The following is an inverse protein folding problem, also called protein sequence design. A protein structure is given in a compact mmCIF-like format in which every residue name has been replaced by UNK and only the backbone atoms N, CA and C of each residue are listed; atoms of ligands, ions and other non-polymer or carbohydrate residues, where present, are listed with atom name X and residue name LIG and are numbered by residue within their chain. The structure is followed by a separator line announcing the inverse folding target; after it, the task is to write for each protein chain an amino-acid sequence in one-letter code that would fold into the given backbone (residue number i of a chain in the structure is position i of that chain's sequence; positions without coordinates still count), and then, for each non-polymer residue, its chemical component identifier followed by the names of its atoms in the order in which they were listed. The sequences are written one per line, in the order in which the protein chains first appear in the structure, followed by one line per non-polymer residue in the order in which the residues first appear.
data_IF_326583789480
#
_entry.id   IF_326583789480
#
_cell.length_a   1.000
_cell.length_b   1.000
_cell.length_c   1.000
_cell.angle_alpha   90.00
_cell.angle_beta   90.00
_cell.angle_gamma   90.00
#
_symmetry.space_group_name_H-M   'P 1'
#
loop_
_entity.id
_entity.type
_entity.pdbx_description
1 polymer ?
#
# COMPACT_ATOMS: atom_id res chain seq x y z
N UNK A 1 -22.20 20.14 -61.19
CA UNK A 1 -21.75 21.10 -60.77
C UNK A 1 -20.79 20.03 -59.02
N UNK A 2 -19.56 19.58 -59.18
CA UNK A 2 -19.25 18.82 -57.73
C UNK A 2 -18.35 20.11 -56.78
N UNK A 3 -19.15 20.20 -55.56
CA UNK A 3 -18.05 20.99 -54.63
C UNK A 3 -17.25 20.19 -53.85
N UNK A 4 -15.93 20.41 -53.92
CA UNK A 4 -14.87 19.87 -53.43
C UNK A 4 -14.86 20.27 -51.98
N UNK A 5 -15.00 19.89 -51.13
CA UNK A 5 -14.18 20.11 -49.54
C UNK A 5 -12.94 19.62 -49.47
N UNK A 6 -12.21 21.16 -49.05
CA UNK A 6 -10.94 21.28 -48.42
C UNK A 6 -10.92 20.97 -46.95
N UNK A 7 -10.51 19.49 -47.12
CA UNK A 7 -10.40 19.14 -45.67
C UNK A 7 -8.87 19.84 -45.10
N UNK A 8 -9.03 21.02 -44.42
CA UNK A 8 -8.10 21.26 -43.70
C UNK A 8 -8.06 20.55 -42.32
N UNK A 9 -6.21 20.12 -42.02
CA UNK A 9 -5.94 19.06 -41.34
C UNK A 9 -5.46 20.16 -40.27
N UNK A 10 -6.09 20.58 -39.36
CA UNK A 10 -4.74 21.44 -38.18
C UNK A 10 -4.72 20.35 -37.25
N UNK A 11 -2.81 20.40 -37.11
CA UNK A 11 -2.11 19.58 -36.98
C UNK A 11 -1.74 20.51 -35.60
N UNK A 12 -2.51 19.54 -34.54
CA UNK A 12 -2.48 20.03 -33.08
C UNK A 12 -1.19 19.76 -32.43
N UNK A 13 0.04 21.01 -32.10
CA UNK A 13 1.72 20.68 -32.19
C UNK A 13 1.10 20.76 -29.94
N UNK A 14 0.55 19.30 -29.75
CA UNK A 14 0.86 19.15 -28.59
C UNK A 14 2.92 19.12 -27.81
N UNK A 15 2.67 20.54 -27.35
CA UNK A 15 3.98 20.61 -26.80
C UNK A 15 3.66 19.78 -25.30
N UNK A 16 4.46 18.83 -25.30
CA UNK A 16 4.56 18.25 -24.03
C UNK A 16 5.57 18.68 -23.11
N UNK A 17 4.67 19.71 -22.06
CA UNK A 17 5.32 19.76 -20.82
C UNK A 17 5.73 19.22 -20.06
N UNK A 18 7.23 18.23 -20.10
CA UNK A 18 7.72 17.79 -19.48
C UNK A 18 7.80 18.85 -18.15
N UNK A 19 6.86 18.42 -17.13
CA UNK A 19 7.15 18.75 -15.81
C UNK A 19 8.38 18.09 -15.24
N UNK A 20 9.32 19.16 -15.54
CA UNK A 20 10.34 18.60 -14.33
C UNK A 20 10.49 18.30 -13.01
N UNK A 21 10.61 16.53 -12.88
CA UNK A 21 10.49 16.59 -11.21
C UNK A 21 10.92 16.85 -10.45
N UNK A 22 10.42 17.66 -9.82
CA UNK A 22 11.87 18.29 -8.52
C UNK A 22 12.62 17.13 -8.24
N UNK A 23 13.61 17.44 -7.92
CA UNK A 23 14.72 16.30 -7.61
C UNK A 23 14.00 15.18 -6.10
N UNK A 24 14.07 14.43 -6.88
CA UNK A 24 13.46 13.36 -6.18
C UNK A 24 13.95 13.01 -5.12
N UNK A 25 13.30 13.22 -3.85
CA UNK A 25 14.29 13.21 -2.44
C UNK A 25 14.27 11.17 -2.08
N UNK A 26 14.73 10.64 -3.51
CA UNK A 26 14.91 8.83 -3.12
C UNK A 26 16.29 8.81 -2.38
N UNK A 27 16.52 8.00 -2.52
CA UNK A 27 18.08 7.16 -2.81
C UNK A 27 18.06 6.60 -3.88
N UNK A 28 19.61 6.29 -3.88
CA UNK A 28 19.92 5.38 -5.42
C UNK A 28 19.05 4.27 -5.26
N UNK A 29 18.38 4.22 -3.96
CA UNK A 29 17.93 2.49 -4.24
C UNK A 29 15.97 2.99 -4.32
N UNK A 30 15.90 4.27 -4.78
CA UNK A 30 14.65 4.70 -5.21
C UNK A 30 13.86 4.59 -3.74
N UNK A 31 14.09 5.04 -2.53
CA UNK A 31 13.72 4.61 -1.10
C UNK A 31 14.09 5.71 -0.52
N UNK A 32 12.81 6.63 -0.37
CA UNK A 32 13.16 7.83 0.23
C UNK A 32 13.41 8.09 2.16
N UNK A 33 13.85 8.78 2.70
CA UNK A 33 14.09 9.18 4.37
C UNK A 33 13.20 8.79 4.59
N UNK A 34 12.31 8.75 5.87
CA UNK A 34 10.98 8.97 6.58
C UNK A 34 10.85 9.99 7.01
N UNK A 35 10.15 11.29 6.37
CA UNK A 35 9.89 12.58 6.49
C UNK A 35 8.62 12.07 7.42
N UNK A 36 8.34 13.48 8.45
CA UNK A 36 7.58 13.79 9.00
C UNK A 36 6.68 15.15 8.58
N UNK A 37 5.02 14.96 8.40
CA UNK A 37 5.20 16.44 7.92
C UNK A 37 2.78 16.58 8.34
N UNK A 38 2.48 17.54 7.97
CA UNK A 38 0.93 17.54 8.35
C UNK A 38 0.39 17.86 7.05
N UNK A 39 -0.63 16.70 7.14
CA UNK A 39 -1.53 16.25 6.29
C UNK A 39 -2.89 16.79 6.43
N UNK A 40 -4.22 17.43 5.71
CA UNK A 40 -5.07 17.75 6.53
C UNK A 40 -5.15 17.79 7.79
N UNK A 41 -4.42 18.44 8.44
CA UNK A 41 -4.20 18.58 9.91
C UNK A 41 -3.74 17.64 10.77
N UNK A 42 -3.43 16.80 10.16
CA UNK A 42 -2.52 15.43 10.84
C UNK A 42 -1.18 15.08 10.78
N UNK A 43 -0.77 14.87 11.96
CA UNK A 43 1.14 14.74 11.58
C UNK A 43 1.02 13.33 11.44
N UNK A 44 1.80 13.07 10.11
CA UNK A 44 2.11 11.67 9.49
C UNK A 44 3.48 11.70 9.62
N UNK A 45 3.96 10.34 9.67
CA UNK A 45 5.57 10.12 9.03
C UNK A 45 5.15 9.37 7.54
N UNK A 46 5.56 9.30 6.90
CA UNK A 46 6.03 8.97 5.12
C UNK A 46 7.35 8.38 4.51
N UNK A 47 7.45 7.48 3.92
CA UNK A 47 8.08 6.31 3.12
C UNK A 47 7.91 6.70 1.64
N UNK A 48 8.33 7.43 1.13
CA UNK A 48 8.34 7.23 -0.80
C UNK A 48 9.50 6.24 -1.05
N UNK A 49 8.56 5.29 -2.43
CA UNK A 49 8.86 3.92 -2.78
C UNK A 49 9.16 4.36 -4.14
N UNK A 50 9.95 4.22 -5.31
CA UNK A 50 9.87 4.21 -6.37
C UNK A 50 9.75 2.70 -6.55
N UNK A 51 8.72 2.02 -7.02
CA UNK A 51 8.83 0.58 -7.12
C UNK A 51 9.40 -0.08 -8.55
N UNK A 52 9.74 0.28 -9.35
CA UNK A 52 10.25 0.20 -10.39
C UNK A 52 11.87 0.24 -10.81
N UNK A 53 12.67 0.96 -9.48
CA UNK A 53 13.98 0.77 -9.71
C UNK A 53 14.44 -0.45 -9.22
N UNK A 54 15.48 -0.89 -10.32
CA UNK A 54 16.05 -2.38 -10.35
C UNK A 54 16.94 -2.96 -9.46
N UNK A 55 17.55 -1.48 -7.89
CA UNK A 55 17.88 -2.24 -6.75
C UNK A 55 17.14 -2.92 -5.98
N UNK A 56 15.79 -2.32 -6.30
CA UNK A 56 14.69 -3.24 -5.00
C UNK A 56 13.68 -4.15 -5.62
N UNK A 57 13.50 -4.79 -4.57
CA UNK A 57 12.12 -5.76 -4.74
C UNK A 57 11.14 -5.49 -3.90
N UNK A 58 9.45 -5.43 -3.77
CA UNK A 58 8.67 -5.21 -2.91
C UNK A 58 8.03 -6.96 -2.95
N UNK A 59 7.62 -7.01 -1.90
CA UNK A 59 7.17 -8.50 -1.56
C UNK A 59 6.29 -8.17 -0.18
N UNK A 60 5.91 -9.54 0.47
CA UNK A 60 5.04 -9.79 1.38
C UNK A 60 6.00 -10.86 2.37
N UNK A 61 6.69 -10.60 3.49
CA UNK A 61 7.19 -11.19 4.65
C UNK A 61 6.19 -12.13 5.16
N UNK A 62 6.04 -13.36 5.10
CA UNK A 62 4.81 -14.07 6.07
C UNK A 62 5.77 -14.49 7.23
N UNK A 63 5.14 -14.63 8.40
CA UNK A 63 5.23 -15.56 9.72
C UNK A 63 6.00 -16.93 9.52
N UNK A 64 6.42 -17.37 10.28
CA UNK A 64 7.00 -18.99 10.08
C UNK A 64 5.55 -19.69 10.42
N UNK A 65 5.28 -20.83 9.89
CA UNK A 65 3.94 -21.68 9.67
C UNK A 65 2.62 -20.73 9.14
N UNK A 66 2.72 -19.42 8.24
CA UNK A 66 1.66 -19.34 7.80
C UNK A 66 1.27 -19.90 7.33
N UNK A 67 -0.49 -19.86 7.20
CA UNK A 67 -1.10 -18.57 7.45
C UNK A 67 -1.53 -18.97 8.78
N UNK A 68 -1.54 -20.13 9.73
CA UNK A 68 -1.91 -19.95 11.13
C UNK A 68 -1.12 -19.71 12.13
N UNK A 69 -0.09 -19.18 11.94
CA UNK A 69 1.00 -18.51 12.97
C UNK A 69 1.33 -17.34 12.98
N UNK A 70 1.71 -16.63 13.92
CA UNK A 70 2.04 -15.24 13.98
C UNK A 70 4.01 -15.42 14.40
N UNK A 71 4.68 -14.24 14.43
CA UNK A 71 6.21 -14.43 14.72
C UNK A 71 6.59 -13.11 15.21
N UNK A 72 7.22 -13.22 16.08
CA UNK A 72 7.88 -11.58 16.57
C UNK A 72 7.98 -10.87 15.22
N UNK A 73 7.83 -9.43 15.34
CA UNK A 73 8.59 -8.57 14.36
C UNK A 73 9.97 -8.70 13.80
N UNK A 74 10.48 -8.66 15.72
CA UNK A 74 12.23 -9.03 15.74
C UNK A 74 12.43 -9.66 14.61
N UNK A 75 12.15 -11.24 15.11
CA UNK A 75 12.42 -12.36 14.23
C UNK A 75 12.15 -12.44 12.76
N UNK A 76 11.20 -11.83 12.03
CA UNK A 76 10.80 -11.72 11.08
C UNK A 76 11.82 -10.47 10.54
N UNK A 77 12.29 -9.24 10.81
CA UNK A 77 13.12 -8.15 10.27
C UNK A 77 14.50 -9.30 10.37
N UNK A 78 14.68 -10.12 11.61
CA UNK A 78 16.42 -10.79 11.24
C UNK A 78 16.80 -11.59 10.25
N UNK A 79 15.57 -12.06 9.89
CA UNK A 79 15.52 -13.50 8.49
C UNK A 79 14.80 -12.54 7.35
N UNK A 80 14.60 -11.75 7.22
CA UNK A 80 14.03 -11.09 5.92
C UNK A 80 15.11 -9.87 5.68
N UNK A 81 15.96 -9.40 6.37
CA UNK A 81 16.64 -7.83 6.66
C UNK A 81 16.23 -7.13 5.35
N UNK A 82 14.99 -6.09 5.30
CA UNK A 82 14.36 -5.63 4.71
C UNK A 82 14.77 -3.68 5.28
N UNK A 83 14.62 -3.46 3.43
CA UNK A 83 15.33 -2.02 3.61
C UNK A 83 13.86 -0.95 4.29
N UNK A 84 13.25 -1.49 4.15
CA UNK A 84 11.55 -0.85 5.07
C UNK A 84 10.50 -2.33 5.08
N UNK A 85 10.35 -2.42 6.60
CA UNK A 85 9.03 -3.22 6.46
C UNK A 85 8.10 -2.34 7.40
N UNK A 86 6.65 -2.78 6.91
CA UNK A 86 5.60 -2.41 7.96
C UNK A 86 4.60 -3.67 7.98
N UNK A 87 4.14 -3.22 9.17
CA UNK A 87 2.63 -4.17 9.08
C UNK A 87 2.20 -4.25 7.50
N UNK A 88 1.27 -5.28 7.13
CA UNK A 88 0.49 -5.85 6.38
C UNK A 88 -0.81 -5.86 6.41
N UNK A 89 -1.35 -7.49 6.08
CA UNK A 89 -2.84 -7.39 6.38
C UNK A 89 -3.31 -7.23 7.57
N UNK A 90 -4.61 -6.94 8.36
CA UNK A 90 -5.36 -7.59 9.05
C UNK A 90 -5.44 -9.32 9.18
N UNK A 91 -5.47 -9.25 10.53
CA UNK A 91 -5.54 -11.23 10.82
C UNK A 91 -6.96 -11.54 11.77
N UNK A 92 -7.14 -12.41 11.90
CA UNK A 92 -7.80 -12.67 12.85
C UNK A 92 -6.66 -13.32 14.32
N UNK A 93 -7.39 -12.67 15.46
CA UNK A 93 -6.36 -13.17 16.63
C UNK A 93 -6.26 -14.89 16.84
N UNK A 94 -8.05 -15.08 16.74
CA UNK A 94 -7.64 -16.25 16.95
C UNK A 94 -7.50 -17.69 16.43
N UNK A 95 -7.60 -17.62 15.06
CA UNK A 95 -7.18 -18.38 13.81
C UNK A 95 -5.51 -18.24 13.05
N UNK A 96 -5.29 -16.28 13.49
CA UNK A 96 -4.17 -15.90 13.03
C UNK A 96 -4.33 -15.85 11.04
N UNK A 97 -5.03 -16.39 10.60
CA UNK A 97 -5.27 -16.24 9.47
C UNK A 97 -5.80 -14.55 8.89
N UNK A 98 -5.25 -14.31 7.80
CA UNK A 98 -5.11 -12.88 6.94
C UNK A 98 -7.16 -12.81 6.82
N UNK A 99 -7.76 -11.70 6.42
CA UNK A 99 -8.87 -11.22 5.66
C UNK A 99 -8.89 -11.27 4.52
N UNK A 100 -7.41 -10.49 4.04
CA UNK A 100 -7.43 -11.05 2.14
C UNK A 100 -6.44 -11.77 1.79
N UNK A 101 -6.68 -11.52 0.48
CA UNK A 101 -5.88 -12.34 -0.18
C UNK A 101 -4.02 -12.03 -0.16
N UNK A 102 -3.23 -13.18 -0.12
CA UNK A 102 -2.14 -12.83 -0.05
C UNK A 102 -1.05 -13.97 -1.11
N UNK A 103 -0.69 -12.75 -2.09
CA UNK A 103 0.38 -13.47 -3.16
C UNK A 103 1.77 -12.83 -2.98
N UNK A 104 2.50 -14.13 -2.88
CA UNK A 104 4.32 -13.70 -2.66
C UNK A 104 4.75 -15.03 -3.73
N UNK A 105 5.77 -13.74 -4.41
CA UNK A 105 6.55 -14.76 -5.98
C UNK A 105 6.07 -15.53 -6.81
N UNK A 106 4.51 -14.36 -7.40
CA UNK A 106 3.03 -15.00 -8.18
C UNK A 106 2.30 -16.08 -7.75
N UNK A 107 2.97 -16.59 -6.07
CA UNK A 107 1.84 -17.93 -5.55
C UNK A 107 0.95 -17.40 -4.45
N UNK A 108 -0.15 -17.84 -4.65
CA UNK A 108 -1.52 -17.63 -3.89
C UNK A 108 -1.11 -18.09 -2.32
N UNK A 109 -0.42 -17.59 -1.14
CA UNK A 109 -0.49 -18.53 -0.10
C UNK A 109 -1.85 -18.36 1.09
N UNK A 110 -2.28 -17.28 0.27
CA UNK A 110 -3.78 -17.50 1.59
C UNK A 110 -4.73 -16.32 0.36
N UNK A 111 -6.35 -17.16 0.28
CA UNK A 111 -7.65 -16.83 -0.24
C UNK A 111 -8.39 -16.04 1.11
N UNK A 112 -8.33 -14.86 1.06
CA UNK A 112 -9.32 -14.38 2.19
C UNK A 112 -10.82 -13.74 1.74
N UNK A 113 -10.62 -13.14 0.54
CA UNK A 113 -11.83 -13.07 -0.50
C UNK A 113 -12.63 -11.99 -0.04
N UNK A 114 -11.85 -10.95 0.80
CA UNK A 114 -12.75 -9.89 0.82
C UNK A 114 -11.95 -8.46 0.93
N UNK A 115 -12.34 -7.00 1.45
CA UNK A 115 -11.44 -5.84 1.83
C UNK A 115 -11.03 -5.47 0.23
N UNK A 116 -9.88 -4.58 0.07
CA UNK A 116 -8.98 -4.57 -0.75
C UNK A 116 -7.70 -4.22 -0.99
N UNK A 117 -7.12 -5.38 -2.12
CA UNK A 117 -6.37 -5.15 -2.31
C UNK A 117 -4.99 -4.52 -2.97
N UNK A 118 -3.43 -4.22 -2.20
CA UNK A 118 -2.62 -3.83 -2.93
C UNK A 118 -2.08 -4.83 -4.32
N UNK A 119 -1.81 -4.97 -5.53
CA UNK A 119 -1.31 -5.89 -6.35
C UNK A 119 -0.16 -5.60 -7.27
N UNK A 120 0.85 -6.01 -7.29
CA UNK A 120 2.14 -5.13 -7.77
C UNK A 120 2.60 -5.93 -8.60
N UNK A 121 3.13 -5.87 -9.92
CA UNK A 121 3.31 -7.08 -11.00
C UNK A 121 5.00 -6.61 -10.53
N UNK A 122 5.99 -7.69 -11.28
CA UNK A 122 7.49 -7.78 -11.14
C UNK A 122 8.22 -6.82 -11.33
N UNK A 123 7.49 -6.24 -12.76
CA UNK A 123 8.06 -4.74 -13.05
C UNK A 123 7.82 -3.20 -11.90
N UNK A 124 6.93 -3.64 -11.06
CA UNK A 124 6.83 -2.82 -10.18
C UNK A 124 5.50 -1.55 -10.12
N UNK A 125 4.69 -1.96 -11.32
CA UNK A 125 3.36 -1.57 -11.55
C UNK A 125 2.31 -1.69 -10.23
N UNK A 126 1.65 -1.10 -9.78
CA UNK A 126 0.52 -1.15 -9.05
C UNK A 126 -0.71 -1.00 -9.34
N UNK A 127 -1.45 -1.66 -8.88
CA UNK A 127 -3.07 -1.53 -8.67
C UNK A 127 -3.82 -1.96 -6.96
N UNK A 128 -4.41 -0.78 -6.95
CA UNK A 128 -5.33 -0.89 -5.52
C UNK A 128 -6.55 -1.49 -6.48
N UNK A 129 -7.36 -2.64 -6.13
CA UNK A 129 -8.47 -2.52 -6.40
C UNK A 129 -9.61 -3.75 -5.09
N UNK A 130 -10.97 -3.10 -5.37
CA UNK A 130 -11.63 -4.06 -4.20
C UNK A 130 -12.08 -5.48 -4.45
N UNK A 131 -12.02 -6.20 -3.96
CA UNK A 131 -12.52 -7.20 -3.79
C UNK A 131 -12.96 -8.07 -3.40
N UNK A 132 -14.13 -8.84 -4.70
CA UNK A 132 -15.52 -8.85 -4.64
C UNK A 132 -15.72 -10.27 -3.36
N UNK A 133 -16.18 -9.88 -2.42
CA UNK A 133 -16.56 -11.02 -1.13
C UNK A 133 -16.90 -12.16 -1.76
N UNK A 134 -16.55 -13.03 -1.18
CA UNK A 134 -16.53 -14.64 -1.36
C UNK A 134 -16.13 -14.93 -3.06
N UNK A 135 -15.68 -14.00 -3.49
CA UNK A 135 -15.62 -14.70 -4.72
C UNK A 135 -13.60 -14.63 -5.32
N UNK A 136 -13.44 -15.39 -5.23
CA UNK A 136 -11.63 -15.75 -5.60
C UNK A 136 -11.30 -14.56 -7.02
N UNK A 137 -10.48 -13.53 -6.61
CA UNK A 137 -9.94 -12.87 -7.67
C UNK A 137 -8.46 -13.50 -8.13
N UNK A 138 -8.75 -13.29 -9.58
CA UNK A 138 -7.85 -13.66 -10.37
C UNK A 138 -6.54 -12.84 -10.40
N UNK A 139 -5.74 -13.07 -9.56
CA UNK A 139 -4.27 -12.52 -9.69
C UNK A 139 -2.60 -13.03 -10.40
N UNK A 140 -3.39 -13.61 -11.70
CA UNK A 140 -2.48 -13.86 -12.99
C UNK A 140 -1.82 -12.70 -13.08
N UNK A 141 -0.44 -12.66 -13.07
CA UNK A 141 0.88 -11.88 -13.66
C UNK A 141 0.72 -10.69 -12.74
N UNK A 142 0.60 -11.08 -11.28
CA UNK A 142 0.73 -10.26 -10.02
C UNK A 142 1.81 -10.98 -9.48
N UNK A 143 3.05 -10.91 -9.06
CA UNK A 143 4.25 -11.30 -8.02
C UNK A 143 3.98 -11.02 -6.80
N UNK A 144 3.01 -10.06 -6.36
CA UNK A 144 2.66 -9.62 -4.83
C UNK A 144 0.85 -9.38 -4.89
N UNK A 145 0.57 -9.32 -3.77
CA UNK A 145 -0.73 -9.00 -3.33
C UNK A 145 -1.16 -9.03 -1.79
N UNK A 146 -1.42 -7.92 -1.41
CA UNK A 146 -1.76 -7.69 -0.11
C UNK A 146 -2.87 -7.06 0.12
N UNK A 147 -3.98 -8.01 0.66
CA UNK A 147 -5.26 -7.69 0.66
C UNK A 147 -5.68 -7.57 1.86
N UNK A 148 -6.16 -6.37 2.09
CA UNK A 148 -6.37 -5.31 3.59
C UNK A 148 -7.37 -4.67 3.65
N UNK A 149 -7.39 -3.16 3.32
CA UNK A 149 -8.20 -2.16 3.30
C UNK A 149 -9.12 -1.69 4.59
N UNK A 150 -10.26 -0.97 4.59
CA UNK A 150 -10.72 -0.51 3.56
C UNK A 150 -9.94 0.03 2.75
N UNK A 151 -9.78 0.70 1.04
CA UNK A 151 -10.16 1.58 -0.16
C UNK A 151 -10.46 2.86 1.01
N UNK A 152 -9.59 3.42 0.70
CA UNK A 152 -9.64 4.87 0.86
C UNK A 152 -9.96 5.78 0.10
N UNK A 153 -9.01 5.97 -1.22
CA UNK A 153 -8.95 6.62 -2.34
C UNK A 153 -8.73 5.86 -3.78
N UNK A 154 -9.58 6.29 -4.49
CA UNK A 154 -9.51 5.46 -6.11
C UNK A 154 -9.85 6.41 -6.95
N UNK A 155 -9.32 6.54 -7.83
CA UNK A 155 -8.70 7.78 -8.88
C UNK A 155 -8.97 8.71 -8.55
N UNK A 156 -8.33 9.07 -7.51
CA UNK A 156 -7.80 10.56 -6.78
C UNK A 156 -9.72 10.64 -5.80
N UNK A 157 -10.44 10.39 -6.04
CA UNK A 157 -11.57 10.19 -5.10
C UNK A 157 -11.77 9.51 -3.71
N UNK A 158 -12.15 9.93 -2.78
CA UNK A 158 -12.55 9.78 -1.10
C UNK A 158 -13.38 8.42 -1.78
N UNK A 159 -13.30 6.88 -1.23
CA UNK A 159 -14.06 6.22 -2.03
C UNK A 159 -14.74 4.94 -0.45
N UNK A 160 -13.67 5.80 0.55
CA UNK A 160 -13.83 4.94 1.95
C UNK A 160 -15.21 4.12 2.45
N UNK A 161 -15.71 3.29 2.42
CA UNK A 161 -16.62 2.47 2.74
C UNK A 161 -15.98 1.08 3.40
N UNK A 162 -16.22 1.33 4.55
CA UNK A 162 -15.83 0.21 5.66
C UNK A 162 -16.91 -1.07 5.55
N UNK A 163 -18.13 -0.58 5.74
CA UNK A 163 -19.41 -1.24 5.92
C UNK A 163 -19.48 -1.92 4.42
N UNK A 164 -19.42 -1.49 3.52
CA UNK A 164 -19.52 -1.83 2.17
C UNK A 164 -18.49 -3.33 1.67
N UNK A 165 -17.39 -3.23 2.47
CA UNK A 165 -16.07 -3.82 2.23
C UNK A 165 -15.88 -4.69 3.33
N UNK A 166 -17.27 -5.41 4.03
CA UNK A 166 -17.61 -6.04 5.27
C UNK A 166 -16.51 -6.31 6.71
N UNK A 167 -16.08 -4.81 6.31
CA UNK A 167 -15.27 -4.75 7.95
C UNK A 167 -16.67 -4.10 8.80
N UNK A 168 -16.68 -5.23 10.01
CA UNK A 168 -17.61 -4.27 11.29
C UNK A 168 -16.68 -4.44 12.67
N UNK A 169 -15.78 -4.82 12.92
CA UNK A 169 -15.55 -4.66 14.21
C UNK A 169 -15.30 -3.59 14.55
N UNK A 170 -15.89 -3.15 16.03
CA UNK A 170 -15.65 -2.06 16.13
C UNK A 170 -14.32 -1.39 16.57
N UNK A 171 -13.32 -2.43 16.76
CA UNK A 171 -11.85 -1.94 16.97
C UNK A 171 -11.07 -1.60 15.90
N UNK A 172 -11.42 -1.96 14.37
CA UNK A 172 -10.85 -1.18 13.35
C UNK A 172 -11.62 -0.56 12.82
N UNK A 173 -12.92 -0.29 13.35
CA UNK A 173 -13.87 1.04 12.79
C UNK A 173 -13.86 1.93 13.58
N UNK A 174 -13.38 2.46 15.07
CA UNK A 174 -13.35 3.31 15.69
C UNK A 174 -11.73 3.95 15.13
N UNK A 175 -11.65 5.27 15.86
CA UNK A 175 -10.36 5.94 15.52
C UNK A 175 -9.24 5.34 16.62
N UNK A 176 -7.94 5.31 15.45
CA UNK A 176 -6.65 4.67 16.44
C UNK A 176 -5.92 4.68 15.77
N UNK A 177 -4.42 4.81 16.06
CA UNK A 177 -3.30 4.71 15.00
C UNK A 177 -3.68 4.03 13.48
N UNK A 178 -3.17 4.56 12.52
CA UNK A 178 -3.36 4.33 11.18
C UNK A 178 -1.85 4.37 10.20
N UNK A 179 -1.87 2.84 9.37
CA UNK A 179 -0.73 3.04 8.37
C UNK A 179 -1.79 2.75 6.98
N UNK A 180 -1.02 2.95 5.72
CA UNK A 180 -1.76 2.84 4.60
C UNK A 180 -0.74 2.81 3.47
N UNK A 181 -0.92 2.26 2.61
CA UNK A 181 -0.28 2.83 1.01
C UNK A 181 -1.20 3.40 0.42
N UNK A 182 -0.15 4.52 -0.23
CA UNK A 182 -0.86 5.04 -1.51
C UNK A 182 -0.14 5.04 -2.88
N UNK A 183 -0.59 4.70 -4.01
CA UNK A 183 -0.15 4.97 -5.10
C UNK A 183 -0.14 6.37 -5.71
N UNK A 184 0.81 7.17 -5.96
CA UNK A 184 0.51 8.50 -6.43
C UNK A 184 0.74 8.48 -8.03
N UNK A 185 0.54 9.63 -8.57
CA UNK A 185 0.27 10.16 -9.80
C UNK A 185 1.56 9.40 -10.90
N UNK A 186 2.55 9.78 -10.11
CA UNK A 186 4.03 8.59 -11.06
C UNK A 186 4.42 7.63 -11.12
N UNK A 187 3.40 7.01 -9.90
CA UNK A 187 3.40 5.65 -9.78
C UNK A 187 4.26 4.66 -8.56
N UNK A 188 4.90 6.18 -8.23
CA UNK A 188 5.87 5.84 -6.73
C UNK A 188 4.65 5.30 -5.95
N UNK A 189 4.97 4.82 -4.55
CA UNK A 189 4.00 4.15 -3.22
C UNK A 189 4.58 5.16 -2.63
N UNK A 190 3.63 5.34 -1.61
CA UNK A 190 3.61 6.30 -0.41
C UNK A 190 3.46 5.29 0.57
N UNK A 191 3.97 4.92 1.70
CA UNK A 191 3.92 4.42 2.80
C UNK A 191 3.63 5.83 3.72
N UNK A 192 2.57 5.72 4.57
CA UNK A 192 1.81 6.97 5.48
C UNK A 192 1.50 6.25 6.57
N UNK A 193 1.88 6.80 7.85
CA UNK A 193 1.84 5.95 9.39
C UNK A 193 1.20 7.40 9.80
N UNK A 194 0.21 7.27 11.19
CA UNK A 194 0.18 8.47 11.85
C UNK A 194 -0.43 7.25 13.50
N UNK A 195 0.66 8.55 14.58
CA UNK A 195 0.29 7.68 15.81
C UNK A 195 -0.77 8.33 16.70
N UNK A 196 -1.17 9.48 16.13
CA UNK A 196 -2.81 10.17 16.03
C UNK A 196 -3.76 9.05 15.67
N UNK A 197 -5.08 8.99 17.15
CA UNK A 197 -6.04 8.55 16.60
C UNK A 197 -6.96 9.23 15.75
N UNK A 198 -7.55 8.23 14.54
CA UNK A 198 -8.03 9.21 13.32
C UNK A 198 -9.18 7.96 13.03
N UNK A 199 -9.88 7.98 12.13
CA UNK A 199 -11.17 7.65 11.92
C UNK A 199 -10.67 7.54 10.16
N UNK A 200 -11.72 6.19 9.80
CA UNK A 200 -11.06 6.00 8.34
C UNK A 200 -11.73 7.14 7.24
N UNK A 201 -12.66 7.84 7.91
CA UNK A 201 -12.85 9.19 6.73
C UNK A 201 -11.83 10.09 6.76
N UNK A 202 -11.36 10.32 8.22
CA UNK A 202 -10.51 11.04 8.32
C UNK A 202 -9.09 10.72 7.92
N UNK A 203 -8.51 9.61 7.81
CA UNK A 203 -7.59 9.06 7.32
C UNK A 203 -7.10 9.28 5.47
N UNK A 204 -8.92 9.16 4.86
CA UNK A 204 -8.65 9.22 3.60
C UNK A 204 -8.55 10.31 2.99
N UNK A 205 -9.45 11.62 3.33
CA UNK A 205 -8.45 12.84 3.84
C UNK A 205 -7.13 12.94 3.67
N UNK A 206 -6.20 12.63 4.20
CA UNK A 206 -4.69 12.79 4.79
C UNK A 206 -4.08 12.03 3.58
N UNK A 207 -4.67 10.63 2.96
CA UNK A 207 -3.92 10.33 1.99
C UNK A 207 -4.35 11.04 0.81
N UNK A 208 -5.81 11.40 0.76
CA UNK A 208 -5.84 12.47 -0.72
C UNK A 208 -5.37 13.90 -0.64
N UNK A 209 -4.97 14.55 0.64
CA UNK A 209 -3.61 15.63 0.41
C UNK A 209 -2.79 15.65 0.83
N UNK A 210 -2.10 13.61 0.59
CA UNK A 210 -0.74 13.32 0.47
C UNK A 210 -0.77 13.38 -1.70
N UNK A 211 -1.83 13.54 -1.74
CA UNK A 211 -1.71 13.44 -3.75
C UNK A 211 -1.58 11.99 -3.88
N UNK A 212 -2.47 11.08 -2.80
CA UNK A 212 -2.78 9.65 -3.67
C UNK A 212 -3.87 9.72 -4.96
N UNK A 213 -3.44 8.74 -5.90
CA UNK A 213 -4.01 8.48 -6.73
C UNK A 213 -5.05 7.25 -6.28
N UNK A 214 -4.34 6.61 -5.87
CA UNK A 214 -5.11 5.11 -4.93
C UNK A 214 -4.40 5.31 -3.54
N UNK A 215 -5.53 4.97 -2.55
CA UNK A 215 -5.07 4.18 -1.09
C UNK A 215 -5.92 3.39 -0.89
N UNK A 216 -5.21 2.32 0.15
CA UNK A 216 -5.86 1.29 1.17
C UNK A 216 -5.25 1.82 2.27
N UNK A 217 -5.79 1.07 3.66
CA UNK A 217 -5.84 0.85 4.87
C UNK A 217 -4.78 -0.37 5.16
N UNK A 218 -3.91 -0.48 5.81
CA UNK A 218 -3.59 -1.69 6.47
C UNK A 218 -3.77 -1.87 7.62
N UNK A 219 -3.08 -2.76 8.41
CA UNK A 219 -3.29 -2.85 9.61
C UNK A 219 -2.40 -2.35 10.39
N UNK A 220 -2.77 -1.55 11.98
CA UNK A 220 -1.69 -0.60 12.79
C UNK A 220 -2.90 -0.70 13.59
N UNK A 221 -2.98 0.15 14.74
CA UNK A 221 -3.36 0.31 16.51
C UNK A 221 -2.09 -0.75 16.89
N UNK A 222 -2.85 -1.67 17.48
CA UNK A 222 -1.39 -2.99 18.30
C UNK A 222 -0.49 -3.19 17.30
N UNK A 223 -0.92 -3.68 16.13
CA UNK A 223 -0.26 -4.38 15.35
C UNK A 223 0.98 -3.25 14.50
N UNK A 224 0.80 -1.96 14.59
CA UNK A 224 1.63 -0.59 13.73
C UNK A 224 2.81 -1.20 14.37
N UNK A 225 3.75 -1.59 13.04
CA UNK A 225 5.19 -1.80 12.86
C UNK A 225 5.66 -1.11 11.79
N UNK A 226 7.01 -0.38 12.07
CA UNK A 226 7.49 0.06 11.30
C UNK A 226 8.88 0.06 10.93
N UNK A 227 9.60 0.21 10.14
CA UNK A 227 11.04 0.02 10.21
C UNK A 227 11.76 0.12 8.94
N UNK A 228 12.96 1.37 9.23
CA UNK A 228 13.70 1.93 7.65
C UNK A 228 15.14 1.49 7.85
N UNK A 229 15.83 0.50 7.29
CA UNK A 229 16.93 0.33 7.34
C UNK A 229 17.60 0.11 8.80
N UNK A 230 17.01 -1.14 9.22
CA UNK A 230 17.45 -1.65 10.25
C UNK A 230 17.03 -0.71 11.66
N UNK A 231 16.76 0.04 11.69
CA UNK A 231 16.22 1.41 12.55
C UNK A 231 14.56 0.99 12.96
N UNK A 232 13.73 0.72 13.78
CA UNK A 232 12.70 0.65 13.94
C UNK A 232 12.44 2.05 14.60
N UNK A 233 11.20 2.01 13.98
CA UNK A 233 10.59 3.49 13.98
C UNK A 233 9.05 3.43 14.53
N UNK A 234 8.63 2.27 14.45
CA UNK A 234 7.34 1.97 15.65
C UNK A 234 7.38 -0.03 15.85
N UNK A 235 7.21 0.42 16.77
CA UNK A 235 7.03 -1.51 17.58
C UNK A 235 5.74 -2.15 18.08
N UNK A 236 4.85 -2.91 17.29
CA UNK A 236 3.85 -3.48 17.11
C UNK A 236 3.72 -3.96 18.80
N UNK A 237 2.86 -3.84 19.89
CA UNK A 237 2.45 -4.78 20.67
C UNK A 237 1.98 -5.73 20.96
N UNK A 238 1.72 -6.82 19.33
CA UNK A 238 1.80 -8.10 19.63
C UNK A 238 2.29 -8.71 18.41
N UNK A 239 2.98 -9.75 18.46
CA UNK A 239 3.41 -10.72 17.15
C UNK A 239 2.04 -10.19 15.86
N UNK A 240 2.83 -10.54 14.75
CA UNK A 240 2.24 -10.40 13.36
C UNK A 240 2.19 -11.64 12.29
N UNK A 241 1.79 -11.64 11.72
CA UNK A 241 1.43 -12.43 10.86
C UNK A 241 1.82 -12.62 9.44
N UNK A 242 2.39 -11.27 9.00
CA UNK A 242 3.05 -10.34 7.43
C UNK A 242 3.73 -9.30 7.44
N UNK A 243 4.45 -9.22 7.03
CA UNK A 243 4.93 -7.71 6.67
C UNK A 243 4.52 -7.34 4.84
N UNK A 244 4.74 -5.95 4.79
CA UNK A 244 4.67 -5.31 3.60
C UNK A 244 6.41 -5.33 3.72
N UNK A 245 7.03 -5.74 2.84
CA UNK A 245 8.68 -5.01 2.85
C UNK A 245 9.15 -4.79 1.52
N UNK A 246 10.53 -3.74 1.67
CA UNK A 246 11.07 -3.53 0.68
C UNK A 246 12.70 -4.02 0.79
N UNK A 247 12.81 -4.77 0.34
CA UNK A 247 14.35 -5.57 0.27
C UNK A 247 15.24 -4.97 -0.89
N UNK A 248 16.15 -4.63 -0.71
CA UNK A 248 17.27 -5.21 -1.77
C UNK A 248 17.19 -6.10 -2.41
N UNK A 249 17.87 -5.89 -3.88
CA UNK A 249 17.93 -6.45 -5.06
C UNK A 249 19.45 -6.85 -5.36
N UNK A 250 19.58 -8.52 -4.89
CA UNK A 250 20.98 -8.49 -5.17
C UNK A 250 21.46 -8.55 -6.43
#
# INVERSE_FOLDING_TARGET
MSLRRVCVALFALLLGLTFARPASALGPDGVGAPRVRTAAGIRVRTIEIDPHNPRIRISIATAKGFPLRDETFGSMLGRVRPIVAIDGAYFSERSRQPIGDIVVNGRLQYAGMMGTALAMTRGGDALIERVVRNHRADWAGFDMVLGCGPALVLDGEIVVDPVYEHFHDPHVMHATRRLGIAVLRNGDLLIVETAQAVTFKRWAHVMKALGAQDALNLDAGASLAMTYRGHVLEHPKRRLTNLFVVLPRS
#
